data_IF_804898933520
#
_entry.id   IF_804898933520
#
_cell.length_a   1.000
_cell.length_b   1.000
_cell.length_c   1.000
_cell.angle_alpha   90.00
_cell.angle_beta   90.00
_cell.angle_gamma   90.00
#
_symmetry.space_group_name_H-M   'P 1'
#
loop_
_entity.id
_entity.type
_entity.pdbx_description
1 polymer ?
#
# COMPACT_ATOMS: atom_id res chain seq x y z
N UNK A 1 -19.81 14.93 2.97
CA UNK A 1 -20.92 14.12 2.36
C UNK A 1 -20.02 13.83 0.96
N UNK A 2 -19.28 13.19 0.17
CA UNK A 2 -18.78 12.75 -0.26
C UNK A 2 -19.84 12.14 -1.00
N UNK A 3 -20.08 12.50 -2.53
CA UNK A 3 -21.88 12.21 -3.62
C UNK A 3 -20.61 10.51 -4.03
N UNK A 4 -21.72 10.03 -4.05
CA UNK A 4 -22.11 8.35 -4.24
C UNK A 4 -22.51 8.50 -6.06
N UNK A 5 -21.87 9.27 -6.73
CA UNK A 5 -22.29 9.24 -7.94
C UNK A 5 -20.89 8.76 -8.61
N UNK A 6 -19.28 8.79 -7.80
CA UNK A 6 -18.20 8.87 -8.30
C UNK A 6 -18.24 7.55 -9.48
N UNK A 7 -18.77 6.63 -8.72
CA UNK A 7 -17.81 4.95 -9.05
C UNK A 7 -19.32 4.64 -10.52
N UNK A 8 -19.95 5.39 -10.71
CA UNK A 8 -20.61 5.04 -11.96
C UNK A 8 -20.58 4.90 -13.18
N UNK A 9 -18.88 5.43 -14.02
CA UNK A 9 -18.70 5.26 -15.01
C UNK A 9 -16.69 5.10 -14.86
N UNK A 10 -16.32 3.90 -13.83
CA UNK A 10 -15.53 3.35 -13.83
C UNK A 10 -15.06 1.99 -14.77
N UNK A 11 -14.75 2.00 -15.71
CA UNK A 11 -14.13 0.74 -16.18
C UNK A 11 -13.01 0.26 -15.60
N UNK A 12 -13.37 -0.67 -14.29
CA UNK A 12 -12.40 -1.59 -13.75
C UNK A 12 -12.38 -2.22 -14.53
N UNK A 13 -11.35 -2.94 -14.55
CA UNK A 13 -10.63 -4.38 -15.03
C UNK A 13 -11.44 -5.61 -14.17
N UNK A 14 -12.00 -6.81 -15.33
CA UNK A 14 -12.83 -7.70 -15.05
C UNK A 14 -12.42 -8.46 -14.07
N UNK A 15 -10.73 -8.81 -14.12
CA UNK A 15 -10.68 -9.30 -12.39
C UNK A 15 -9.09 -8.82 -12.70
N UNK A 16 -9.10 -8.50 -10.80
CA UNK A 16 -7.88 -8.36 -10.16
C UNK A 16 -7.54 -8.91 -8.88
N UNK A 17 -6.00 -9.38 -8.83
CA UNK A 17 -5.61 -9.86 -7.25
C UNK A 17 -4.89 -9.39 -6.70
N UNK A 18 -5.49 -9.37 -4.90
CA UNK A 18 -4.70 -8.32 -4.10
C UNK A 18 -4.44 -8.88 -3.22
N UNK A 19 -2.53 -9.20 -3.35
CA UNK A 19 -1.76 -9.83 -2.38
C UNK A 19 -1.50 -9.13 -1.03
N UNK A 20 -1.81 -9.67 0.09
CA UNK A 20 -2.00 -9.01 1.36
C UNK A 20 -3.32 -9.13 1.77
N UNK A 21 -4.19 -9.88 1.20
CA UNK A 21 -6.15 -9.53 1.03
C UNK A 21 -6.18 -9.43 2.03
N UNK A 22 -5.66 -10.96 3.20
CA UNK A 22 -6.29 -10.82 4.40
C UNK A 22 -5.99 -9.97 5.27
N UNK A 23 -4.55 -9.10 4.96
CA UNK A 23 -4.65 -7.83 5.90
C UNK A 23 -5.40 -6.31 6.08
N UNK A 24 -5.13 -5.79 6.73
CA UNK A 24 -5.92 -4.52 7.03
C UNK A 24 -6.54 -3.71 6.32
N UNK A 25 -5.29 -3.13 5.11
CA UNK A 25 -5.31 -2.45 4.07
C UNK A 25 -5.92 -3.79 2.95
N UNK A 26 -5.34 -4.44 2.43
CA UNK A 26 -5.57 -5.20 1.25
C UNK A 26 -7.05 -5.61 1.35
N UNK A 27 -7.28 -6.50 2.30
CA UNK A 27 -8.68 -6.43 2.79
C UNK A 27 -9.62 -5.28 2.40
N UNK A 28 -9.83 -4.02 2.75
CA UNK A 28 -10.91 -2.85 2.35
C UNK A 28 -10.44 -2.50 0.62
N UNK A 29 -9.30 -2.79 0.26
CA UNK A 29 -9.00 -2.49 -1.54
C UNK A 29 -9.82 -3.44 -1.84
N UNK A 30 -9.57 -4.69 -1.68
CA UNK A 30 -10.39 -5.84 -2.28
C UNK A 30 -11.82 -5.87 -2.54
N UNK A 31 -12.79 -5.58 -1.38
CA UNK A 31 -14.01 -4.89 -1.19
C UNK A 31 -14.28 -3.56 -2.05
N UNK A 32 -13.56 -2.55 -2.22
CA UNK A 32 -13.68 -1.64 -2.84
C UNK A 32 -13.31 -1.45 -4.35
N UNK A 33 -12.68 -2.54 -4.83
CA UNK A 33 -12.39 -3.33 -6.18
C UNK A 33 -13.96 -4.18 -6.01
N UNK A 34 -14.44 -4.67 -5.43
CA UNK A 34 -15.66 -5.88 -5.78
C UNK A 34 -17.08 -5.02 -5.99
N UNK A 35 -16.67 -3.59 -4.77
CA UNK A 35 -18.13 -3.05 -4.87
C UNK A 35 -18.44 -2.19 -6.21
N UNK A 36 -17.05 -2.02 -7.39
CA UNK A 36 -16.76 -1.84 -8.69
C UNK A 36 -17.39 -2.77 -9.38
N UNK A 37 -17.96 -3.61 -9.84
CA UNK A 37 -18.26 -4.46 -10.13
C UNK A 37 -17.06 -5.38 -10.62
N UNK A 38 -15.62 -5.49 -10.42
CA UNK A 38 -14.87 -6.12 -10.75
C UNK A 38 -14.57 -7.43 -9.84
N UNK A 39 -14.15 -8.55 -10.66
CA UNK A 39 -13.91 -10.17 -10.21
C UNK A 39 -12.36 -9.80 -8.94
N UNK A 40 -12.37 -10.20 -7.40
CA UNK A 40 -11.27 -9.81 -6.90
C UNK A 40 -10.94 -11.17 -6.39
N UNK A 41 -9.76 -11.62 -6.47
CA UNK A 41 -8.85 -12.71 -5.59
C UNK A 41 -8.15 -12.23 -5.01
N UNK A 42 -8.37 -11.96 -2.73
CA UNK A 42 -7.78 -11.98 -2.21
C UNK A 42 -6.83 -12.86 -1.80
N UNK A 43 -5.40 -12.74 -2.26
CA UNK A 43 -4.16 -14.15 -1.85
C UNK A 43 -3.56 -13.47 -0.52
N UNK A 44 -3.67 -14.28 0.09
CA UNK A 44 -2.37 -14.10 1.56
C UNK A 44 -2.89 -15.61 2.29
N UNK A 45 -1.91 -15.13 3.24
CA UNK A 45 -1.05 -16.47 4.18
C UNK A 45 -2.36 -16.56 5.12
N UNK A 46 -3.46 -15.58 5.41
CA UNK A 46 -4.33 -15.44 6.31
C UNK A 46 -5.68 -15.36 5.29
N UNK A 47 -6.58 -15.78 6.20
CA UNK A 47 -8.07 -15.69 5.44
C UNK A 47 -8.30 -14.34 6.00
N UNK A 48 -9.13 -13.32 5.58
CA UNK A 48 -9.68 -12.21 6.44
C UNK A 48 -10.65 -11.88 7.05
N UNK A 49 -10.71 -11.55 8.39
CA UNK A 49 -11.23 -11.53 9.67
C UNK A 49 -12.86 -10.83 9.83
N UNK A 50 -12.75 -10.23 8.37
CA UNK A 50 -14.02 -9.96 8.41
C UNK A 50 -15.11 -10.59 6.89
N UNK A 51 -16.03 -9.91 6.71
CA UNK A 51 -17.34 -10.89 5.81
C UNK A 51 -16.84 -10.66 4.59
N UNK A 52 -16.32 -11.60 4.12
CA UNK A 52 -15.58 -11.15 2.68
C UNK A 52 -17.53 -11.28 1.43
N UNK A 53 -18.01 -9.79 0.56
CA UNK A 53 -18.73 -9.80 0.14
C UNK A 53 -18.25 -10.94 -0.97
N UNK A 54 -19.56 -10.44 -1.89
CA UNK A 54 -19.52 -11.56 -3.13
C UNK A 54 -19.20 -10.73 -3.97
N UNK A 55 -18.68 -11.69 -5.21
CA UNK A 55 -17.95 -11.19 -6.25
C UNK A 55 -16.41 -11.27 -5.84
N UNK A 56 -15.73 -11.89 -4.27
CA UNK A 56 -14.48 -12.10 -3.92
C UNK A 56 -14.35 -13.18 -3.74
N UNK A 57 -12.95 -13.52 -3.96
CA UNK A 57 -12.35 -14.99 -3.98
C UNK A 57 -11.23 -15.13 -2.89
N UNK A 58 -11.29 -15.76 -2.05
CA UNK A 58 -9.78 -15.68 -1.29
C UNK A 58 -9.38 -17.12 -1.48
N UNK A 59 -8.08 -16.94 -1.60
CA UNK A 59 -6.99 -17.73 -2.22
C UNK A 59 -6.22 -17.84 -0.75
N UNK A 60 -5.64 -19.39 -0.01
CA UNK A 60 -5.17 -18.77 1.27
C UNK A 60 -3.50 -19.58 0.80
N UNK A 61 -2.89 -18.49 0.71
CA UNK A 61 -1.48 -19.03 -0.20
C UNK A 61 -0.27 -18.02 0.40
N UNK A 62 0.88 -18.30 0.12
CA UNK A 62 2.25 -17.75 0.58
C UNK A 62 2.13 -16.80 -0.41
N UNK A 63 2.96 -15.93 -0.53
CA UNK A 63 3.76 -15.04 -1.91
C UNK A 63 5.21 -15.53 -2.06
N UNK A 64 5.44 -16.71 -1.28
CA UNK A 64 6.87 -17.18 -1.77
C UNK A 64 6.75 -18.85 -2.67
N UNK A 65 5.09 -19.12 -2.72
CA UNK A 65 4.97 -20.16 -3.60
C UNK A 65 4.23 -19.24 -4.87
N UNK A 66 5.30 -20.05 -5.39
CA UNK A 66 5.42 -19.64 -7.07
C UNK A 66 4.23 -20.02 -7.76
N UNK A 67 4.28 -21.19 -7.29
CA UNK A 67 2.95 -22.28 -8.20
C UNK A 67 1.92 -21.84 -7.97
N UNK A 68 1.52 -21.37 -6.98
CA UNK A 68 0.69 -20.78 -6.12
C UNK A 68 -0.14 -19.61 -6.70
N UNK A 69 1.18 -18.50 -6.95
CA UNK A 69 0.91 -17.46 -7.42
C UNK A 69 0.53 -17.62 -8.76
N UNK A 70 1.20 -18.59 -9.74
CA UNK A 70 1.06 -18.56 -11.03
C UNK A 70 -0.15 -18.80 -11.54
N UNK A 71 -0.76 -19.59 -10.73
CA UNK A 71 -2.41 -20.65 -10.73
C UNK A 71 -3.39 -19.36 -10.51
N UNK A 72 -2.90 -18.63 -9.06
CA UNK A 72 -4.09 -17.54 -8.66
C UNK A 72 -4.00 -16.05 -9.69
N UNK A 73 -3.30 -15.84 -10.55
CA UNK A 73 -2.85 -14.81 -11.49
C UNK A 73 -3.56 -15.09 -13.02
N UNK A 74 -3.99 -16.32 -13.38
CA UNK A 74 -4.55 -17.14 -14.42
C UNK A 74 -5.61 -15.66 -14.82
N UNK A 75 -5.49 -15.20 -16.07
CA UNK A 75 -7.25 -14.22 -16.76
C UNK A 75 -6.94 -13.02 -15.73
N UNK A 76 -6.07 -12.68 -14.89
CA UNK A 76 -5.80 -11.07 -14.27
C UNK A 76 -5.58 -10.45 -15.11
N UNK A 77 -6.14 -9.03 -15.00
CA UNK A 77 -6.33 -8.13 -15.75
C UNK A 77 -4.64 -6.99 -15.06
N UNK A 78 -4.89 -7.07 -13.71
CA UNK A 78 -4.43 -6.20 -12.51
C UNK A 78 -3.62 -6.91 -11.17
N UNK A 79 -2.71 -6.59 -11.14
CA UNK A 79 -2.19 -6.88 -9.60
C UNK A 79 -2.36 -5.71 -8.52
N UNK A 80 -2.76 -5.50 -7.42
CA UNK A 80 -2.21 -4.85 -6.01
C UNK A 80 -1.27 -5.54 -5.06
N UNK A 81 0.12 -5.78 -5.52
CA UNK A 81 0.49 -6.11 -4.28
C UNK A 81 0.67 -5.44 -3.10
N UNK A 82 0.06 -5.43 -2.14
CA UNK A 82 0.13 -5.00 -0.53
C UNK A 82 0.56 -5.97 0.08
N UNK A 83 1.34 -7.44 -0.12
CA UNK A 83 1.80 -8.17 1.06
C UNK A 83 2.97 -7.46 1.32
N UNK A 84 3.28 -7.88 2.90
CA UNK A 84 4.47 -7.50 3.29
C UNK A 84 4.53 -8.14 4.50
N UNK A 85 6.00 -8.05 5.47
CA UNK A 85 6.13 -8.97 6.39
C UNK A 85 7.27 -7.78 6.98
N UNK A 86 7.04 -7.91 8.51
CA UNK A 86 8.20 -7.55 9.05
C UNK A 86 8.17 -5.71 9.73
N UNK A 87 6.85 -4.87 9.39
CA UNK A 87 6.85 -3.47 9.56
C UNK A 87 7.02 -3.22 10.80
N UNK A 88 6.26 -3.69 12.32
CA UNK A 88 6.17 -3.88 13.36
C UNK A 88 6.40 -4.70 14.27
N UNK A 89 6.77 -4.64 15.33
CA UNK A 89 6.61 -5.85 16.59
C UNK A 89 7.59 -6.59 16.49
N UNK A 90 7.30 -7.80 16.53
CA UNK A 90 8.07 -9.30 17.04
C UNK A 90 8.84 -9.57 15.74
N UNK A 91 8.09 -9.33 14.81
CA UNK A 91 8.12 -9.59 13.18
C UNK A 91 9.39 -8.55 12.88
N UNK A 92 9.82 -7.46 13.52
CA UNK A 92 11.20 -6.94 12.98
C UNK A 92 12.27 -7.69 13.70
N UNK A 93 12.11 -8.61 14.00
CA UNK A 93 13.64 -9.69 14.41
C UNK A 93 13.48 -10.37 13.65
N UNK A 94 13.00 -11.12 12.68
CA UNK A 94 12.67 -12.39 11.87
C UNK A 94 13.45 -11.76 10.10
N UNK A 95 14.50 -11.51 10.36
CA UNK A 95 15.18 -11.20 9.38
C UNK A 95 14.86 -11.65 7.56
N UNK A 96 15.21 -13.06 7.92
CA UNK A 96 14.70 -13.93 6.61
C UNK A 96 13.69 -13.53 6.09
N UNK A 97 12.97 -13.78 6.89
CA UNK A 97 11.08 -14.13 6.62
C UNK A 97 10.96 -12.46 6.12
N UNK A 98 11.42 -11.16 6.45
CA UNK A 98 11.34 -10.22 6.03
C UNK A 98 11.96 -9.91 4.60
N UNK A 99 13.24 -10.50 4.20
CA UNK A 99 13.71 -10.26 2.86
C UNK A 99 13.07 -11.99 2.18
N UNK A 100 13.10 -12.68 2.69
CA UNK A 100 12.36 -13.91 1.50
C UNK A 100 10.39 -13.18 0.93
N UNK A 101 10.14 -12.83 2.26
CA UNK A 101 8.48 -11.90 1.95
C UNK A 101 8.54 -11.08 1.06
N UNK A 102 9.86 -9.92 1.39
CA UNK A 102 9.40 -8.63 1.00
C UNK A 102 10.09 -8.96 -0.41
N UNK A 103 11.32 -9.15 -0.65
CA UNK A 103 12.43 -9.51 -1.75
C UNK A 103 11.85 -10.42 -3.18
N UNK A 104 12.03 -11.83 -2.22
CA UNK A 104 11.39 -13.05 -3.29
C UNK A 104 10.32 -12.98 -3.80
N UNK A 105 9.41 -12.66 -2.50
CA UNK A 105 8.05 -12.82 -2.59
C UNK A 105 7.47 -11.40 -3.90
N UNK A 106 7.83 -10.39 -4.36
CA UNK A 106 7.51 -9.43 -4.70
C UNK A 106 8.61 -9.89 -6.39
N UNK A 107 9.75 -10.73 -6.07
CA UNK A 107 10.12 -10.69 -7.50
C UNK A 107 9.23 -11.87 -8.45
N UNK A 108 8.15 -12.79 -7.78
CA UNK A 108 7.48 -14.03 -7.44
C UNK A 108 6.52 -12.96 -8.70
N UNK A 109 5.81 -11.99 -7.92
CA UNK A 109 4.89 -11.28 -8.27
C UNK A 109 4.93 -10.48 -9.82
N UNK A 110 6.28 -10.40 -10.21
CA UNK A 110 6.37 -9.56 -11.06
C UNK A 110 6.70 -10.79 -12.14
N UNK A 111 7.44 -11.52 -12.02
CA UNK A 111 8.10 -12.90 -12.66
C UNK A 111 6.59 -13.39 -13.31
N UNK A 112 5.64 -13.57 -12.17
CA UNK A 112 4.41 -14.30 -12.71
C UNK A 112 3.12 -13.12 -13.63
N UNK A 113 2.95 -11.87 -12.98
CA UNK A 113 2.98 -10.82 -14.65
C UNK A 113 3.22 -10.70 -16.04
N UNK A 114 4.93 -10.76 -15.93
CA UNK A 114 5.06 -11.09 -17.04
C UNK A 114 4.85 -12.54 -17.60
N UNK A 115 4.76 -13.43 -17.30
CA UNK A 115 4.16 -14.72 -17.62
C UNK A 115 3.00 -15.41 -18.21
N UNK A 116 1.94 -14.60 -17.38
CA UNK A 116 0.48 -14.20 -17.63
C UNK A 116 -0.08 -13.50 -18.39
N UNK A 117 1.09 -12.57 -18.89
CA UNK A 117 0.62 -11.24 -19.92
C UNK A 117 -0.53 -10.25 -19.39
N UNK A 118 0.03 -10.17 -17.72
CA UNK A 118 -0.54 -8.97 -16.53
C UNK A 118 0.22 -7.60 -17.01
N UNK A 119 -1.20 -7.17 -17.55
CA UNK A 119 -0.44 -5.46 -18.04
C UNK A 119 -0.44 -4.21 -17.10
N UNK A 120 -0.52 -4.89 -15.90
CA UNK A 120 -0.48 -3.41 -14.60
C UNK A 120 -0.43 -4.16 -13.35
N UNK A 121 0.79 -3.84 -13.06
CA UNK A 121 1.28 -3.99 -11.44
C UNK A 121 1.12 -3.06 -10.63
N UNK A 122 0.69 -2.87 -9.24
CA UNK A 122 0.43 -1.75 -8.51
C UNK A 122 1.15 -2.25 -7.33
N UNK A 123 2.29 -1.56 -6.91
CA UNK A 123 2.97 -1.89 -5.12
C UNK A 123 2.85 -1.17 -4.40
N UNK A 124 2.23 -1.93 -2.95
CA UNK A 124 2.30 -0.71 -1.95
C UNK A 124 3.55 -0.94 -1.25
N UNK A 125 4.66 0.50 -1.38
CA UNK A 125 5.86 0.59 -1.02
C UNK A 125 5.70 1.51 0.65
N UNK A 126 6.39 2.31 0.66
CA UNK A 126 6.21 2.83 2.09
C UNK A 126 7.03 4.45 2.28
N UNK A 127 7.04 5.32 2.80
CA UNK A 127 7.29 6.88 2.95
C UNK A 127 8.84 6.57 3.32
N UNK A 128 9.17 5.24 5.03
CA UNK A 128 9.91 4.68 5.07
C UNK A 128 11.49 4.63 4.24
N UNK A 129 11.12 4.42 2.84
CA UNK A 129 12.19 4.20 1.96
C UNK A 129 12.55 5.29 1.41
N UNK A 130 12.45 6.91 1.53
CA UNK A 130 12.37 7.87 1.15
C UNK A 130 13.05 8.77 2.49
N UNK A 131 12.81 7.95 3.83
CA UNK A 131 13.37 8.81 4.93
C UNK A 131 14.64 8.31 5.65
N UNK A 132 15.61 9.28 5.78
CA UNK A 132 16.76 9.53 6.13
C UNK A 132 17.32 10.02 7.75
N UNK A 133 15.92 9.81 7.84
CA UNK A 133 16.04 10.70 9.76
C UNK A 133 16.34 12.63 9.80
N UNK A 134 15.79 13.05 8.46
CA UNK A 134 15.40 14.39 8.38
C UNK A 134 14.19 14.33 7.79
N UNK A 135 13.25 15.69 8.07
CA UNK A 135 12.05 16.08 8.23
C UNK A 135 11.76 16.05 6.31
N UNK A 136 11.06 15.56 6.34
CA UNK A 136 10.10 15.45 4.40
C UNK A 136 9.05 16.61 4.84
N UNK A 137 9.50 17.64 4.05
CA UNK A 137 8.51 18.68 3.96
C UNK A 137 8.48 18.91 2.53
N UNK A 138 6.98 18.98 2.23
CA UNK A 138 6.39 18.83 0.83
C UNK A 138 7.18 18.20 -0.14
N UNK A 139 7.65 16.83 -0.03
CA UNK A 139 8.25 16.18 -0.75
C UNK A 139 7.74 15.43 -1.93
N UNK A 140 8.18 15.13 -3.16
CA UNK A 140 7.78 14.18 -4.30
C UNK A 140 8.64 13.29 -5.07
N UNK A 141 8.50 12.37 -6.08
CA UNK A 141 9.26 11.64 -6.24
C UNK A 141 10.28 12.05 -6.74
N UNK A 142 10.26 13.22 -7.78
CA UNK A 142 11.87 13.45 -8.26
C UNK A 142 13.14 14.63 -6.68
N UNK A 143 12.29 15.28 -5.50
CA UNK A 143 13.25 15.69 -4.54
C UNK A 143 13.01 14.68 -3.30
N UNK A 144 12.74 13.12 -3.05
CA UNK A 144 12.87 12.29 -2.34
C UNK A 144 13.06 11.08 -3.08
N UNK A 145 14.55 10.79 -3.59
CA UNK A 145 14.24 9.61 -3.95
C UNK A 145 15.14 8.77 -3.18
N UNK A 146 15.03 7.23 -3.14
CA UNK A 146 15.47 6.49 -2.25
C UNK A 146 16.37 6.39 -1.26
N UNK A 147 16.56 6.82 -0.19
CA UNK A 147 17.51 6.55 0.83
C UNK A 147 18.41 5.62 0.94
N UNK A 148 19.99 5.82 0.74
CA UNK A 148 21.08 4.69 0.75
C UNK A 148 20.77 4.07 1.93
N UNK A 149 20.37 5.02 3.26
CA UNK A 149 20.41 4.50 4.64
C UNK A 149 19.01 4.33 4.74
N UNK A 150 18.84 3.41 5.64
CA UNK A 150 17.54 2.67 5.84
C UNK A 150 17.44 2.84 7.51
N UNK A 151 15.98 3.17 7.95
CA UNK A 151 15.60 2.89 9.39
C UNK A 151 15.61 1.65 10.15
N UNK A 152 15.21 1.18 9.50
CA UNK A 152 14.89 -0.42 10.02
C UNK A 152 14.87 -1.56 8.37
N UNK A 153 15.33 -2.96 8.67
CA UNK A 153 15.42 -4.34 7.67
C UNK A 153 14.44 -3.94 7.19
N UNK A 154 13.55 -3.94 7.31
CA UNK A 154 11.79 -3.90 6.84
C UNK A 154 11.88 -2.60 5.49
N UNK A 155 12.68 -1.39 5.59
CA UNK A 155 12.74 -0.50 4.95
C UNK A 155 13.78 -0.70 3.61
N UNK A 156 14.54 -1.19 4.48
CA UNK A 156 15.40 -1.47 3.13
C UNK A 156 15.01 -3.02 2.44
N UNK A 157 14.08 -3.76 2.71
CA UNK A 157 13.80 -4.75 1.65
C UNK A 157 12.46 -4.09 0.84
N UNK A 158 11.96 -3.04 1.38
CA UNK A 158 10.87 -2.38 0.87
C UNK A 158 11.31 -1.56 -0.55
N UNK A 159 12.50 -0.64 0.32
CA UNK A 159 13.17 -0.18 -0.91
C UNK A 159 13.62 -0.92 -2.24
N UNK A 160 14.17 -1.95 -1.72
CA UNK A 160 15.12 -2.93 -3.02
C UNK A 160 13.68 -3.83 -3.71
N UNK A 161 12.49 -3.90 -3.35
CA UNK A 161 11.84 -4.27 -4.00
C UNK A 161 10.78 -3.34 -4.84
N UNK A 162 10.86 -2.18 -4.15
CA UNK A 162 10.61 -0.83 -5.17
C UNK A 162 11.14 -0.72 -6.64
N UNK A 163 12.54 -0.94 -6.15
CA UNK A 163 13.50 -0.78 -7.55
C UNK A 163 13.58 -2.02 -8.22
N UNK A 164 12.75 -3.00 -7.44
CA UNK A 164 12.74 -4.08 -8.61
C UNK A 164 11.54 -4.08 -9.49
N UNK A 165 10.14 -3.58 -8.92
CA UNK A 165 8.82 -3.13 -9.77
C UNK A 165 9.28 -1.91 -10.35
N UNK A 166 9.99 -0.83 -10.38
CA UNK A 166 10.00 0.30 -11.49
C UNK A 166 10.83 -0.43 -12.37
N UNK A 167 11.96 -0.81 -12.50
CA UNK A 167 12.85 -1.57 -12.81
C UNK A 167 11.96 -2.64 -14.08
N UNK A 168 10.66 -3.21 -13.69
CA UNK A 168 9.76 -3.80 -14.43
C UNK A 168 8.91 -3.27 -15.75
N UNK A 169 9.07 -1.94 -15.08
CA UNK A 169 7.63 -1.19 -16.24
C UNK A 169 8.84 -1.18 -17.20
N UNK A 170 7.60 -0.96 -18.63
CA UNK A 170 8.02 -1.10 -19.64
C UNK A 170 8.49 -2.59 -20.53
N UNK A 171 8.35 -3.67 -19.57
CA UNK A 171 8.84 -4.85 -20.19
C UNK A 171 7.72 -5.20 -21.21
N UNK A 172 7.81 -6.01 -22.17
CA UNK A 172 7.50 -6.16 -22.74
C UNK A 172 6.64 -7.87 -22.58
N UNK A 173 5.54 -8.17 -23.15
CA UNK A 173 4.52 -9.31 -22.60
C UNK A 173 4.54 -10.61 -23.55
N UNK A 174 4.16 -11.58 -23.08
CA UNK A 174 4.97 -12.57 -23.89
C UNK A 174 3.38 -12.64 -25.43
N UNK A 175 2.73 -12.29 -24.85
CA UNK A 175 0.84 -12.59 -25.55
C UNK A 175 0.48 -11.15 -26.02
N UNK A 176 2.10 -9.94 -25.92
CA UNK A 176 2.25 -8.63 -26.62
C UNK A 176 1.45 -7.86 -25.84
N UNK A 177 1.93 -6.25 -25.84
CA UNK A 177 1.35 -5.88 -24.71
C UNK A 177 3.07 -5.14 -24.09
N UNK A 178 2.73 -4.45 -23.00
CA UNK A 178 3.60 -3.90 -22.00
C UNK A 178 3.19 -4.16 -20.22
N UNK A 179 4.30 -4.61 -20.06
CA UNK A 179 3.62 -4.41 -18.31
C UNK A 179 3.93 -2.85 -17.75
N UNK A 180 3.38 -2.47 -17.32
CA UNK A 180 3.25 -1.43 -16.45
C UNK A 180 3.17 -1.05 -14.99
N UNK A 181 3.91 -1.07 -14.43
CA UNK A 181 3.90 -0.76 -12.94
C UNK A 181 3.68 0.84 -12.39
N UNK A 182 3.06 0.97 -11.35
CA UNK A 182 2.95 2.26 -10.40
C UNK A 182 3.77 1.35 -8.86
N UNK A 183 4.04 2.89 -8.01
CA UNK A 183 4.39 2.28 -6.79
C UNK A 183 4.22 3.67 -6.14
N UNK A 184 3.35 3.00 -5.13
CA UNK A 184 2.75 3.85 -3.83
C UNK A 184 3.60 3.84 -2.52
N UNK A 185 3.75 4.65 -1.83
CA UNK A 185 4.96 4.89 -0.95
C UNK A 185 3.81 5.51 0.74
N UNK A 186 2.84 5.10 1.01
CA UNK A 186 2.03 5.22 1.90
C UNK A 186 2.43 5.83 3.40
N UNK A 187 2.31 6.70 4.21
CA UNK A 187 3.02 6.89 5.35
C UNK A 187 1.69 5.96 6.39
N UNK A 188 1.79 6.05 7.94
CA UNK A 188 0.83 5.17 8.47
C UNK A 188 -0.33 5.21 8.15
N UNK A 189 -0.97 4.45 7.92
CA UNK A 189 -2.31 4.25 7.13
C UNK A 189 -3.36 3.53 8.64
N UNK A 190 -4.59 4.62 8.71
CA UNK A 190 -5.44 4.92 9.68
C UNK A 190 -6.93 4.44 9.36
N UNK A 191 -7.95 4.29 10.01
CA UNK A 191 -8.93 4.14 10.05
C UNK A 191 -10.02 3.37 10.25
N UNK A 192 -11.24 3.03 10.23
CA UNK A 192 -11.78 1.89 11.21
C UNK A 192 -11.30 0.57 11.24
N UNK A 193 -11.37 -0.64 12.11
CA UNK A 193 -10.83 -1.30 12.45
C UNK A 193 -9.12 -2.05 12.12
N UNK A 194 -8.37 -0.44 12.09
CA UNK A 194 -7.09 -1.00 12.18
C UNK A 194 -6.98 -1.36 13.67
N UNK A 195 -6.56 -2.88 13.38
CA UNK A 195 -5.91 -3.84 14.58
C UNK A 195 -4.21 -3.29 14.92
N UNK A 196 -3.23 -3.13 14.48
CA UNK A 196 -2.08 -2.89 14.71
C UNK A 196 -1.41 -1.93 15.13
N UNK A 197 -1.36 -0.24 14.50
CA UNK A 197 -0.78 0.61 15.48
C UNK A 197 -1.58 1.35 16.19
N UNK A 198 -2.70 1.89 16.30
CA UNK A 198 -3.65 2.74 16.83
C UNK A 198 -3.82 1.60 18.45
N UNK A 199 -4.53 0.44 18.43
CA UNK A 199 -5.10 -0.48 19.90
C UNK A 199 -3.63 -0.43 20.32
N UNK A 200 -1.91 -0.80 20.14
CA UNK A 200 -0.86 -1.02 20.56
C UNK A 200 -0.90 0.19 21.16
N UNK A 201 -0.81 1.60 20.64
CA UNK A 201 -0.49 3.33 21.24
C UNK A 201 -1.46 3.02 22.13
N UNK A 202 -2.69 2.75 22.05
CA UNK A 202 -3.55 3.61 23.52
C UNK A 202 -3.51 1.99 24.29
N UNK A 203 -3.29 0.92 24.22
CA UNK A 203 -2.70 -0.21 25.19
C UNK A 203 -1.66 0.48 26.02
N UNK A 204 -0.14 0.92 25.03
CA UNK A 204 0.66 1.78 25.79
C UNK A 204 0.37 2.77 26.54
N UNK A 205 -0.40 3.56 26.30
CA UNK A 205 -0.92 4.72 26.96
C UNK A 205 -1.55 4.26 28.19
N UNK A 206 -2.73 3.57 28.36
CA UNK A 206 -3.55 2.99 29.22
C UNK A 206 -2.21 2.46 30.71
N UNK A 207 -1.45 1.80 29.81
CA UNK A 207 -0.45 1.03 30.60
C UNK A 207 0.38 1.91 31.34
N UNK A 208 0.92 3.40 31.04
CA UNK A 208 1.48 4.67 31.49
C UNK A 208 2.80 4.29 30.75
N UNK A 209 3.17 3.60 29.78
CA UNK A 209 4.44 2.88 29.13
C UNK A 209 4.77 4.34 27.93
N UNK A 210 3.86 5.20 27.96
CA UNK A 210 4.16 6.25 26.97
C UNK A 210 3.96 7.70 27.88
N UNK A 211 4.95 7.81 28.76
CA UNK A 211 4.62 9.45 29.59
C UNK A 211 5.44 10.49 29.29
N UNK A 212 5.85 10.27 28.03
CA UNK A 212 7.19 10.80 27.79
C UNK A 212 7.23 11.51 26.16
N UNK A 213 7.60 12.60 25.71
CA UNK A 213 8.23 13.12 24.86
C UNK A 213 9.27 12.58 24.41
N UNK A 214 9.67 12.00 23.30
CA UNK A 214 11.12 11.99 22.61
C UNK A 214 10.87 12.77 21.63
N UNK A 215 12.42 14.03 21.27
CA UNK A 215 12.55 14.93 20.58
C UNK A 215 11.97 15.75 20.06
N UNK A 216 11.37 16.79 19.48
CA UNK A 216 10.91 18.06 19.13
C UNK A 216 9.69 17.82 19.22
N UNK A 217 8.86 18.25 20.01
CA UNK A 217 7.49 18.24 20.70
C UNK A 217 6.66 19.07 19.01
N UNK A 218 7.63 19.78 18.54
CA UNK A 218 6.88 20.12 17.06
C UNK A 218 6.96 19.23 15.92
N UNK A 219 7.17 17.79 15.99
CA UNK A 219 7.48 16.85 14.72
C UNK A 219 5.90 16.92 14.09
N UNK A 220 5.76 16.53 13.05
CA UNK A 220 4.43 16.48 12.35
C UNK A 220 4.97 14.67 12.20
N UNK A 221 3.84 14.02 12.21
CA UNK A 221 3.42 12.97 11.42
C UNK A 221 2.82 12.86 10.64
N UNK A 222 3.18 12.39 9.19
CA UNK A 222 1.41 12.21 8.38
C UNK A 222 0.64 10.70 8.19
N UNK A 223 -0.33 10.33 8.66
CA UNK A 223 -0.91 9.52 8.62
C UNK A 223 -2.29 9.95 7.09
N UNK A 224 -2.28 8.47 6.09
CA UNK A 224 -3.23 8.67 5.22
C UNK A 224 -4.28 7.42 5.82
N UNK A 225 -5.96 8.14 5.48
CA UNK A 225 -6.82 7.82 5.78
C UNK A 225 -7.25 6.36 4.78
N UNK A 226 -7.59 5.06 5.34
CA UNK A 226 -7.66 3.58 4.59
C UNK A 226 -7.98 3.53 3.16
N UNK A 227 -9.99 4.23 3.26
CA UNK A 227 -9.92 4.83 2.11
C UNK A 227 -9.82 5.74 1.03
N UNK A 228 -8.94 6.79 1.55
CA UNK A 228 -8.05 7.60 0.32
C UNK A 228 -6.89 6.61 0.08
N UNK A 229 -6.31 5.54 0.96
CA UNK A 229 -5.13 4.64 0.03
C UNK A 229 -5.87 4.06 -0.70
N UNK A 230 -7.23 3.58 -0.44
CA UNK A 230 -8.17 2.35 -1.26
C UNK A 230 -8.22 3.54 -2.83
N UNK A 231 -8.90 4.85 -2.69
CA UNK A 231 -9.18 5.71 -4.16
C UNK A 231 -7.67 5.80 -4.76
N UNK A 232 -6.42 6.40 -4.03
CA UNK A 232 -5.51 6.23 -4.47
C UNK A 232 -4.78 4.83 -5.45
N UNK A 233 -4.84 3.75 -4.87
CA UNK A 233 -4.81 2.33 -5.75
C UNK A 233 -5.51 2.33 -6.77
N UNK A 234 -7.11 2.74 -6.79
CA UNK A 234 -7.66 2.21 -7.84
C UNK A 234 -7.32 3.22 -9.31
N UNK A 235 -7.13 4.76 -8.56
CA UNK A 235 -6.59 5.48 -9.47
C UNK A 235 -5.69 5.38 -10.37
N UNK A 236 -4.50 4.65 -9.47
CA UNK A 236 -3.00 4.30 -9.84
C UNK A 236 -3.00 3.46 -11.21
N UNK A 237 -4.22 2.78 -10.76
CA UNK A 237 -4.72 1.28 -11.51
C UNK A 237 -5.10 1.48 -12.83
N UNK A 238 -6.20 2.80 -12.41
CA UNK A 238 -6.88 3.14 -14.10
C UNK A 238 -5.87 4.20 -14.55
N UNK A 239 -5.08 5.02 -13.78
CA UNK A 239 -4.17 5.33 -14.65
C UNK A 239 -2.72 4.61 -15.55
N UNK A 240 -2.94 3.72 -15.27
CA UNK A 240 -2.37 2.37 -16.43
C UNK A 240 -2.88 2.14 -17.23
N UNK A 241 -4.30 1.85 -17.38
CA UNK A 241 -5.02 1.40 -18.74
C UNK A 241 -4.34 2.31 -20.00
N UNK A 242 -3.69 2.31 -20.81
CA UNK A 242 -3.61 2.30 -22.57
C UNK A 242 -4.63 3.66 -22.89
N UNK A 243 -5.90 3.45 -23.08
CA UNK A 243 -6.43 4.90 -23.23
C UNK A 243 -6.68 5.94 -22.88
N UNK A 244 -6.18 5.81 -21.41
CA UNK A 244 -5.70 7.38 -20.78
C UNK A 244 -4.61 7.64 -21.28
N UNK A 245 -3.39 7.48 -21.68
CA UNK A 245 -2.50 7.97 -22.24
C UNK A 245 -1.49 8.52 -21.18
N UNK A 246 -1.99 7.68 -19.98
CA UNK A 246 -0.87 8.11 -18.80
C UNK A 246 0.17 7.21 -18.31
N UNK A 247 1.33 7.34 -18.10
CA UNK A 247 2.06 7.11 -17.32
C UNK A 247 2.23 7.44 -15.76
N UNK A 248 1.60 6.46 -15.39
CA UNK A 248 1.56 6.55 -13.59
C UNK A 248 2.99 6.27 -13.63
N UNK A 249 4.01 6.75 -13.26
CA UNK A 249 5.61 6.35 -13.05
C UNK A 249 5.89 7.77 -12.27
N UNK A 250 4.59 7.38 -10.85
CA UNK A 250 5.32 8.53 -9.55
C UNK A 250 4.99 9.77 -9.50
N UNK A 251 3.34 10.03 -9.14
CA UNK A 251 2.97 11.41 -8.08
C UNK A 251 2.54 11.10 -7.24
N UNK A 252 3.59 11.98 -5.96
CA UNK A 252 3.09 11.79 -4.76
C UNK A 252 2.89 13.53 -4.84
N UNK A 253 1.66 13.67 -4.89
CA UNK A 253 1.30 15.10 -4.39
C UNK A 253 0.55 15.18 -3.08
N UNK A 254 1.12 15.90 -2.67
CA UNK A 254 0.58 16.70 -0.88
C UNK A 254 -0.49 17.74 -1.10
N UNK A 255 -1.55 17.55 -0.49
CA UNK A 255 -2.66 18.73 -0.39
C UNK A 255 -2.85 18.74 0.89
N UNK A 256 -2.81 19.98 1.22
CA UNK A 256 -3.33 20.25 2.73
C UNK A 256 -4.35 19.36 3.64
N UNK A 257 -4.33 19.18 4.72
CA UNK A 257 -5.35 18.66 5.44
C UNK A 257 -5.37 19.19 7.03
N UNK A 258 -6.36 19.75 7.68
CA UNK A 258 -6.51 19.96 8.88
C UNK A 258 -5.92 19.23 10.14
N UNK A 259 -5.23 20.21 10.88
CA UNK A 259 -4.49 19.66 12.52
C UNK A 259 -5.87 19.47 13.11
N UNK A 260 -6.26 18.04 13.48
CA UNK A 260 -6.82 17.29 14.71
C UNK A 260 -5.65 17.16 15.41
N UNK A 261 -5.96 17.94 17.09
CA UNK A 261 -5.61 17.39 17.97
C UNK A 261 -6.26 16.42 18.82
N UNK A 262 -5.73 15.40 18.77
CA UNK A 262 -6.46 14.38 19.38
C UNK A 262 -6.29 14.65 21.32
N UNK A 263 -6.72 15.11 22.01
CA UNK A 263 -6.63 14.91 23.28
C UNK A 263 -7.05 13.42 23.95
N UNK A 264 -6.42 12.75 24.10
CA UNK A 264 -6.85 11.69 25.12
C UNK A 264 -6.67 12.35 26.45
N UNK A 265 -8.41 11.98 27.34
CA UNK A 265 -8.38 11.48 28.65
C UNK A 265 -7.40 12.63 29.54
N UNK A 266 -8.05 12.91 31.65
CA UNK A 266 -7.91 13.73 31.80
C UNK A 266 -7.03 13.96 33.03
N UNK A 267 -5.68 12.63 32.32
CA UNK A 267 -4.62 12.38 33.72
C UNK A 267 -3.23 12.59 33.07
N UNK A 268 -3.36 12.17 31.57
CA UNK A 268 -2.16 12.35 30.79
C UNK A 268 -2.19 12.79 29.35
N UNK A 269 -1.50 14.17 29.75
CA UNK A 269 -1.26 15.13 28.31
C UNK A 269 -0.42 14.36 27.55
N UNK A 270 -1.08 13.40 26.42
CA UNK A 270 0.13 13.35 25.34
C UNK A 270 -0.66 14.22 24.19
N UNK A 271 -0.13 14.88 23.81
CA UNK A 271 0.18 15.65 22.60
C UNK A 271 0.96 15.23 21.67
N UNK A 272 0.35 14.29 20.56
CA UNK A 272 1.10 14.16 19.22
C UNK A 272 0.40 15.07 17.79
N UNK A 273 0.90 15.77 17.27
CA UNK A 273 0.54 16.78 16.34
C UNK A 273 0.70 15.84 14.87
N UNK A 274 -0.94 14.83 15.31
CA UNK A 274 -1.36 14.15 13.97
C UNK A 274 -1.35 14.70 12.85
N UNK A 275 -1.35 14.92 11.36
CA UNK A 275 -1.84 15.42 9.80
C UNK A 275 -1.89 14.36 9.27
N UNK A 276 -3.27 14.54 9.33
CA UNK A 276 -4.22 13.50 8.43
C UNK A 276 -4.26 13.90 7.06
N UNK A 277 -3.37 13.35 5.93
CA UNK A 277 -3.37 13.72 4.67
C UNK A 277 -5.03 13.20 3.99
N UNK A 278 -5.34 14.20 2.97
CA UNK A 278 -6.13 13.68 1.72
C UNK A 278 -5.20 13.50 0.57
N UNK A 279 -5.15 12.72 0.27
CA UNK A 279 -4.66 12.10 -0.90
C UNK A 279 -5.59 12.28 -2.30
N UNK A 280 -5.08 13.50 -3.08
CA UNK A 280 -5.33 14.16 -4.43
C UNK A 280 -4.71 14.29 -5.29
N UNK A 281 -4.59 12.99 -6.66
CA UNK A 281 -4.21 12.63 -7.20
C UNK A 281 -4.10 14.49 -8.49
N UNK A 282 -3.03 13.93 -8.72
CA UNK A 282 -2.70 14.59 -10.17
C UNK A 282 -2.10 13.77 -11.02
N UNK A 283 -2.58 13.49 -11.49
CA UNK A 283 -2.08 12.36 -12.61
C UNK A 283 -1.65 13.26 -14.04
N UNK A 284 -0.36 13.23 -14.23
CA UNK A 284 0.45 13.88 -14.92
C UNK A 284 0.28 13.52 -16.70
N UNK A 285 -0.30 13.94 -17.50
CA UNK A 285 -0.42 13.86 -19.01
C UNK A 285 0.59 14.13 -19.21
N UNK A 286 0.95 13.34 -20.80
CA UNK A 286 1.68 13.87 -21.48
C UNK A 286 1.07 14.21 -22.48
#
# INVERSE_FOLDING_TARGET
>A
MIRSDFFRNVLIDPFSVVTGGGGYFGYKLGCALANTGASVVLYDIHKPMWEVPNGVVCIQADVRDYDAIFAAFEGADCVFHVASYGMSGREQLHREEIETVNIHGTRFIIDACKQRNIARLIYTSTVNVVFGGLPIEDGDEETMPLCPVHVDHYSRTKSIAEQMVLAANGTPLAGGGILYTCVLRPPGIYGPQEQRHLPRLAKNIERGLLSFKFGDPSAKMNWVHAENLVQAQILAAEALTPEKNYIACGTWQHWLCSVLRVGIFSSVRISLPLHFCNVVFAISGR
#
